data_IF_134934716302
#
_entry.id   IF_134934716302
#
_cell.length_a   1.000
_cell.length_b   1.000
_cell.length_c   1.000
_cell.angle_alpha   90.00
_cell.angle_beta   90.00
_cell.angle_gamma   90.00
#
_symmetry.space_group_name_H-M   'P 1'
#
loop_
_entity.id
_entity.type
_entity.pdbx_description
1 polymer ?
#
# COMPACT_ATOMS: atom_id res chain seq x y z
N UNK A 1 18.16 -33.48 13.52
CA UNK A 1 17.74 -32.93 12.30
C UNK A 1 16.28 -32.47 11.97
N UNK A 2 16.28 -31.67 12.40
CA UNK A 2 14.62 -30.76 12.38
C UNK A 2 15.32 -29.02 11.98
N UNK A 3 14.32 -29.08 10.78
CA UNK A 3 14.70 -27.55 9.82
C UNK A 3 13.33 -26.54 10.57
N UNK A 4 13.33 -26.35 11.11
CA UNK A 4 12.28 -24.99 11.60
C UNK A 4 12.48 -24.01 10.23
N UNK A 5 11.34 -24.60 9.44
CA UNK A 5 11.09 -23.31 8.89
C UNK A 5 9.70 -22.78 9.61
N UNK A 6 10.23 -21.62 9.92
CA UNK A 6 9.52 -20.54 10.70
C UNK A 6 8.71 -19.26 9.58
N UNK A 7 7.65 -19.36 9.52
CA UNK A 7 6.64 -18.80 8.55
C UNK A 7 7.73 -17.29 8.08
N UNK A 8 7.90 -17.23 7.08
CA UNK A 8 8.41 -15.83 6.90
C UNK A 8 7.17 -14.93 5.95
N UNK A 9 6.05 -15.12 6.19
CA UNK A 9 4.86 -15.09 5.51
C UNK A 9 4.02 -13.68 6.25
N UNK A 10 4.26 -13.72 7.42
CA UNK A 10 3.63 -12.79 8.50
C UNK A 10 3.75 -11.36 8.40
N UNK A 11 5.03 -10.66 7.77
CA UNK A 11 5.60 -9.95 7.85
C UNK A 11 4.79 -8.54 7.39
N UNK A 12 4.23 -8.44 5.91
CA UNK A 12 3.44 -7.78 5.03
C UNK A 12 3.17 -6.74 5.97
N UNK A 13 2.13 -7.24 6.78
CA UNK A 13 1.29 -5.93 6.85
C UNK A 13 0.43 -6.43 8.57
N UNK A 14 0.77 -5.83 9.02
CA UNK A 14 0.72 -5.78 10.67
C UNK A 14 -0.61 -4.88 11.18
N UNK A 15 -1.63 -5.30 11.03
CA UNK A 15 -2.56 -4.67 12.14
C UNK A 15 -3.01 -6.08 12.91
N UNK A 16 -2.48 -5.82 13.93
CA UNK A 16 -3.28 -6.43 15.04
C UNK A 16 -4.02 -5.87 15.88
N UNK A 17 -5.43 -5.89 15.96
CA UNK A 17 -6.17 -5.16 17.08
C UNK A 17 -6.50 -6.11 17.94
N UNK A 18 -6.11 -6.06 19.14
CA UNK A 18 -7.19 -6.65 19.96
C UNK A 18 -8.40 -6.87 20.38
N UNK A 19 -9.01 -7.69 20.09
CA UNK A 19 -10.37 -7.70 20.41
C UNK A 19 -10.80 -7.57 22.07
N UNK A 20 -11.82 -6.58 22.22
CA UNK A 20 -12.32 -6.17 23.80
C UNK A 20 -13.50 -6.58 23.52
N UNK A 21 -14.11 -7.34 24.00
CA UNK A 21 -15.71 -7.66 24.04
C UNK A 21 -16.32 -6.54 24.47
N UNK A 22 -17.40 -5.77 23.99
CA UNK A 22 -18.37 -5.29 24.62
C UNK A 22 -19.28 -5.55 24.09
N UNK A 23 -20.56 -6.40 24.78
CA UNK A 23 -21.41 -6.45 24.25
C UNK A 23 -22.72 -5.66 24.37
N UNK A 24 -22.89 -5.06 23.29
CA UNK A 24 -24.22 -4.01 23.28
C UNK A 24 -25.29 -4.33 22.57
N UNK A 25 -26.42 -5.08 22.89
CA UNK A 25 -27.40 -5.38 22.03
C UNK A 25 -28.42 -4.06 21.76
N UNK A 26 -27.67 -3.96 20.74
CA UNK A 26 -29.09 -2.90 19.60
C UNK A 26 -29.47 -3.45 18.22
N UNK A 27 -30.47 -4.12 18.60
CA UNK A 27 -31.53 -4.82 17.58
C UNK A 27 -31.97 -3.37 16.43
N UNK A 28 -30.62 -3.47 15.66
CA UNK A 28 -31.63 -2.58 14.16
C UNK A 28 -31.41 -3.66 13.17
N UNK A 29 -32.43 -3.80 12.26
CA UNK A 29 -32.39 -4.43 10.88
C UNK A 29 -31.53 -4.66 10.25
N UNK A 30 -30.01 -5.21 10.38
CA UNK A 30 -29.63 -5.33 9.49
C UNK A 30 -30.08 -6.36 8.31
N UNK A 31 -29.96 -5.59 7.18
CA UNK A 31 -30.26 -6.62 5.96
C UNK A 31 -29.59 -7.80 5.92
N UNK A 32 -29.13 -8.76 5.84
CA UNK A 32 -27.89 -9.50 6.14
C UNK A 32 -27.61 -9.30 4.40
N UNK A 33 -26.26 -8.89 4.55
CA UNK A 33 -25.25 -8.96 3.14
C UNK A 33 -24.74 -10.69 3.27
N UNK A 34 -25.38 -10.80 2.15
CA UNK A 34 -25.08 -12.80 1.52
C UNK A 34 -23.54 -13.28 2.49
N UNK A 35 -23.61 -14.26 3.02
CA UNK A 35 -22.66 -14.75 3.50
C UNK A 35 -21.17 -15.08 2.82
N UNK A 36 -20.97 -14.08 1.69
CA UNK A 36 -19.87 -13.89 0.84
C UNK A 36 -19.02 -13.21 1.20
N UNK A 37 -17.92 -13.49 2.19
CA UNK A 37 -16.83 -11.85 2.87
C UNK A 37 -16.38 -10.99 1.84
N UNK A 38 -15.88 -9.96 1.90
CA UNK A 38 -15.45 -9.49 0.97
C UNK A 38 -14.02 -9.99 -0.47
N UNK A 39 -13.87 -10.80 -0.05
CA UNK A 39 -13.11 -11.70 -0.67
C UNK A 39 -13.10 -13.44 -1.02
N UNK A 40 -13.22 -13.65 -2.20
CA UNK A 40 -13.76 -14.84 -2.76
C UNK A 40 -12.52 -15.18 -3.59
N UNK A 41 -11.37 -16.42 -3.09
CA UNK A 41 -10.40 -16.65 -3.38
C UNK A 41 -10.52 -18.16 -3.77
N UNK A 42 -10.89 -18.36 -5.17
CA UNK A 42 -11.49 -19.86 -5.56
C UNK A 42 -10.18 -20.68 -5.95
N UNK A 43 -8.51 -20.13 -6.26
CA UNK A 43 -7.65 -20.82 -6.66
C UNK A 43 -6.91 -20.89 -5.51
N UNK A 44 -6.82 -20.43 -4.13
CA UNK A 44 -6.53 -20.70 -2.88
C UNK A 44 -4.94 -19.96 -2.93
N UNK A 45 -4.79 -18.95 -3.48
CA UNK A 45 -3.52 -18.29 -3.45
C UNK A 45 -3.30 -17.13 -2.45
N UNK A 46 -4.09 -16.70 -1.69
CA UNK A 46 -4.03 -15.86 -0.24
C UNK A 46 -4.03 -16.62 1.16
N UNK A 47 -2.82 -16.47 1.77
CA UNK A 47 -2.88 -17.10 3.00
C UNK A 47 -4.02 -16.29 3.67
N UNK A 48 -4.76 -16.99 5.09
CA UNK A 48 -6.00 -16.78 5.52
C UNK A 48 -5.56 -14.94 6.37
N UNK A 49 -3.99 -14.86 6.57
CA UNK A 49 -3.73 -13.19 6.97
C UNK A 49 -3.80 -12.21 6.01
N UNK A 50 -3.43 -13.02 4.52
CA UNK A 50 -3.85 -11.85 3.67
C UNK A 50 -5.53 -11.68 3.40
N UNK A 51 -6.73 -12.69 2.98
CA UNK A 51 -7.69 -12.71 3.21
C UNK A 51 -8.19 -11.78 4.42
N UNK A 52 -7.87 -11.67 5.75
CA UNK A 52 -8.65 -11.55 6.73
C UNK A 52 -8.44 -9.85 6.46
N UNK A 53 -7.04 -9.74 6.07
CA UNK A 53 -6.60 -7.88 6.45
C UNK A 53 -7.54 -7.09 4.81
N UNK A 54 -7.75 -7.59 3.65
CA UNK A 54 -8.61 -7.29 2.46
C UNK A 54 -9.84 -7.21 2.86
N UNK A 55 -10.34 -8.46 3.57
CA UNK A 55 -11.28 -8.62 4.08
C UNK A 55 -11.86 -6.72 5.04
N UNK A 56 -11.27 -6.82 5.96
CA UNK A 56 -11.01 -5.89 7.19
C UNK A 56 -10.85 -4.62 6.56
N UNK A 57 -10.40 -4.07 5.23
CA UNK A 57 -9.84 -3.00 4.62
C UNK A 57 -11.23 -2.89 3.89
N UNK A 58 -12.01 -3.81 2.69
CA UNK A 58 -13.22 -3.27 2.11
C UNK A 58 -14.13 -3.19 2.73
N UNK A 59 -14.12 -3.84 4.03
CA UNK A 59 -15.31 -4.14 5.45
C UNK A 59 -15.09 -2.32 5.64
N UNK A 60 -14.01 -1.41 5.82
CA UNK A 60 -14.35 -0.21 6.21
C UNK A 60 -14.07 0.66 5.02
N UNK A 61 -13.81 -0.04 4.12
CA UNK A 61 -14.37 0.88 2.89
C UNK A 61 -15.62 1.24 2.70
N UNK A 62 -16.77 0.46 3.28
CA UNK A 62 -17.92 -0.12 2.88
C UNK A 62 -18.28 0.52 3.84
N UNK A 63 -17.90 0.65 4.86
CA UNK A 63 -18.67 1.22 6.08
C UNK A 63 -18.61 3.10 6.13
N UNK A 64 -16.99 3.49 5.92
CA UNK A 64 -16.90 4.58 5.83
C UNK A 64 -16.90 5.76 4.56
N UNK A 65 -17.47 5.00 3.30
CA UNK A 65 -17.43 5.97 2.14
C UNK A 65 -18.68 4.70 1.31
N UNK A 66 -19.07 4.23 1.91
CA UNK A 66 -20.12 3.43 1.04
C UNK A 66 -19.68 2.82 -0.08
N UNK A 67 -18.84 2.36 -0.66
CA UNK A 67 -17.92 1.97 -1.23
C UNK A 67 -17.98 0.36 -1.31
N UNK A 68 -19.09 -0.51 -2.34
CA UNK A 68 -18.09 -1.77 -1.53
C UNK A 68 -17.11 -1.87 -3.06
N UNK A 69 -16.37 -2.73 -2.45
CA UNK A 69 -15.27 -3.41 -2.91
C UNK A 69 -14.76 -4.93 -3.01
N UNK A 70 -15.37 -5.73 -3.86
CA UNK A 70 -15.11 -7.34 -3.69
C UNK A 70 -13.66 -7.53 -4.77
N UNK A 71 -13.06 -8.51 -4.14
CA UNK A 71 -11.92 -9.17 -4.73
C UNK A 71 -12.37 -10.59 -4.86
N UNK A 72 -11.86 -10.74 -6.46
CA UNK A 72 -12.43 -12.64 -6.52
C UNK A 72 -10.99 -13.14 -7.45
N UNK A 73 -10.65 -13.86 -6.99
CA UNK A 73 -9.86 -14.64 -7.63
C UNK A 73 -9.94 -16.05 -8.49
N UNK A 74 -10.31 -16.36 -9.50
CA UNK A 74 -10.41 -17.19 -10.32
C UNK A 74 -9.94 -18.42 -10.00
N UNK A 75 -10.18 -19.78 -10.30
CA UNK A 75 -9.78 -20.68 -10.11
C UNK A 75 -9.57 -21.09 -11.77
N UNK A 76 -10.30 -20.70 -12.76
CA UNK A 76 -10.35 -21.48 -14.03
C UNK A 76 -11.08 -20.07 -15.01
N UNK A 77 -9.60 -19.60 -15.99
CA UNK A 77 -10.39 -18.92 -16.88
C UNK A 77 -11.65 -18.71 -17.65
N UNK A 78 -12.25 -17.43 -17.73
CA UNK A 78 -13.26 -17.55 -18.53
C UNK A 78 -13.15 -17.01 -19.93
N UNK A 79 -13.80 -17.72 -20.80
CA UNK A 79 -14.08 -17.41 -22.39
C UNK A 79 -13.24 -15.79 -22.47
N UNK A 80 -14.55 -14.96 -21.56
CA UNK A 80 -13.58 -13.37 -21.95
C UNK A 80 -13.47 -13.31 -20.79
N UNK A 81 -12.84 -12.66 -19.83
CA UNK A 81 -12.90 -11.48 -18.35
C UNK A 81 -13.62 -10.79 -18.57
N UNK A 82 -14.14 -9.91 -19.39
CA UNK A 82 -14.60 -8.25 -20.05
C UNK A 82 -15.68 -9.19 -19.70
N UNK A 83 -16.40 -10.18 -19.78
CA UNK A 83 -18.02 -10.19 -19.73
C UNK A 83 -17.67 -11.01 -18.73
N UNK A 84 -17.26 -11.68 -18.13
CA UNK A 84 -17.34 -12.23 -16.41
C UNK A 84 -16.90 -11.20 -15.65
N UNK A 85 -16.55 -10.13 -15.45
CA UNK A 85 -16.53 -9.30 -14.64
C UNK A 85 -18.05 -8.46 -14.66
N UNK A 86 -18.42 -8.13 -15.85
CA UNK A 86 -19.40 -7.87 -15.93
C UNK A 86 -20.53 -8.13 -15.35
N UNK A 87 -20.71 -9.89 -15.63
CA UNK A 87 -21.80 -10.48 -14.94
C UNK A 87 -21.76 -10.88 -13.52
N UNK A 88 -20.67 -11.26 -12.90
CA UNK A 88 -20.14 -11.04 -11.93
C UNK A 88 -20.65 -9.82 -10.79
N UNK A 89 -20.37 -8.88 -11.26
CA UNK A 89 -20.58 -7.24 -10.88
C UNK A 89 -21.91 -7.35 -10.83
N UNK A 90 -22.63 -7.53 -12.05
CA UNK A 90 -24.45 -7.58 -11.28
C UNK A 90 -24.50 -8.89 -10.85
N UNK A 91 -24.40 -10.03 -10.68
CA UNK A 91 -24.45 -11.08 -10.22
C UNK A 91 -24.25 -10.85 -8.94
N UNK A 92 -23.19 -10.21 -7.98
CA UNK A 92 -23.47 -10.03 -6.79
C UNK A 92 -23.59 -8.49 -5.98
N UNK A 93 -24.42 -7.65 -6.98
CA UNK A 93 -25.11 -6.38 -6.79
C UNK A 93 -24.29 -5.62 -5.88
N UNK A 94 -23.11 -5.63 -7.03
CA UNK A 94 -21.77 -4.83 -6.21
C UNK A 94 -22.27 -2.77 -6.18
N UNK A 95 -22.01 -2.20 -5.34
CA UNK A 95 -22.50 -0.96 -5.07
C UNK A 95 -24.11 -0.75 -5.12
N UNK A 96 -25.37 -1.99 -5.01
CA UNK A 96 -26.46 -2.03 -5.24
C UNK A 96 -27.23 -1.51 -3.50
N UNK A 97 -26.15 -1.88 -2.31
CA UNK A 97 -27.05 -1.39 -0.89
C UNK A 97 -26.32 0.20 -1.03
N UNK A 98 -25.40 1.17 -1.76
CA UNK A 98 -25.26 2.47 -1.83
C UNK A 98 -26.38 2.78 -2.86
N UNK A 99 -27.16 3.82 -2.38
CA UNK A 99 -27.98 4.54 -3.49
C UNK A 99 -26.86 5.53 -4.59
N UNK A 100 -25.91 4.50 -5.36
CA UNK A 100 -25.78 4.75 -6.81
C UNK A 100 -24.28 4.15 -7.00
N UNK A 101 -24.36 3.16 -7.50
CA UNK A 101 -23.19 2.38 -8.12
C UNK A 101 -21.71 2.11 -7.42
N UNK A 102 -21.91 2.45 -6.74
CA UNK A 102 -20.61 2.38 -5.77
C UNK A 102 -19.98 1.27 -5.26
N UNK A 103 -20.17 0.58 -6.33
CA UNK A 103 -19.33 -1.37 -6.27
C UNK A 103 -17.96 -0.58 -7.07
N UNK A 104 -16.92 -2.14 -6.86
CA UNK A 104 -15.57 -2.34 -7.20
C UNK A 104 -15.54 -3.40 -7.14
N UNK A 105 -15.53 -4.41 -8.70
CA UNK A 105 -14.64 -5.68 -9.05
C UNK A 105 -13.30 -5.65 -9.40
N UNK A 106 -12.76 -6.11 -8.17
CA UNK A 106 -11.22 -6.89 -8.99
C UNK A 106 -10.88 -8.26 -8.93
N UNK A 107 -10.98 -8.66 -10.24
CA UNK A 107 -11.26 -9.84 -10.96
C UNK A 107 -9.62 -9.99 -10.86
N UNK A 108 -9.34 -11.48 -10.80
CA UNK A 108 -7.92 -11.79 -11.52
C UNK A 108 -7.96 -13.44 -11.56
N UNK A 109 -7.42 -13.39 -12.46
CA UNK A 109 -7.42 -14.71 -13.67
C UNK A 109 -6.10 -15.16 -13.85
N UNK A 110 -5.54 -15.63 -12.23
CA UNK A 110 -4.10 -16.54 -12.69
C UNK A 110 -3.59 -17.45 -13.44
N UNK A 111 -4.92 -18.27 -14.14
CA UNK A 111 -4.27 -19.05 -14.72
C UNK A 111 -4.69 -18.34 -16.82
N UNK A 112 -5.39 -17.35 -16.33
CA UNK A 112 -5.39 -16.51 -18.13
C UNK A 112 -4.20 -15.64 -18.29
N UNK A 113 -3.74 -15.21 -16.54
CA UNK A 113 -3.03 -14.54 -16.90
C UNK A 113 -3.41 -13.30 -17.26
N UNK A 114 -4.33 -12.75 -16.00
CA UNK A 114 -5.92 -11.64 -16.53
C UNK A 114 -5.54 -10.72 -15.14
N UNK A 115 -6.20 -9.32 -15.53
CA UNK A 115 -6.85 -8.57 -14.35
C UNK A 115 -7.65 -8.08 -14.84
N UNK A 116 -9.14 -7.69 -14.09
CA UNK A 116 -9.51 -6.83 -14.67
C UNK A 116 -10.07 -5.69 -13.32
N UNK A 117 -10.65 -4.88 -13.44
CA UNK A 117 -11.23 -3.56 -12.21
C UNK A 117 -12.55 -3.52 -13.18
N UNK A 118 -13.95 -3.77 -12.57
CA UNK A 118 -14.94 -2.98 -12.80
C UNK A 118 -15.45 -2.06 -12.05
N UNK A 119 -15.74 -0.94 -12.36
CA UNK A 119 -15.93 0.53 -11.72
C UNK A 119 -17.21 0.62 -12.05
N UNK A 120 -18.10 0.92 -10.65
CA UNK A 120 -19.64 1.64 -10.58
C UNK A 120 -19.28 2.72 -11.27
N UNK A 121 -20.61 3.40 -11.73
CA UNK A 121 -20.92 4.59 -12.37
C UNK A 121 -20.40 5.98 -11.69
N UNK A 122 -20.56 6.33 -10.29
CA UNK A 122 -20.47 6.84 -9.29
C UNK A 122 -18.76 6.93 -8.75
N UNK A 123 -18.56 6.10 -9.11
CA UNK A 123 -16.93 5.90 -9.01
C UNK A 123 -15.63 6.28 -10.24
N UNK A 124 -16.36 6.95 -11.35
CA UNK A 124 -15.48 7.14 -11.98
C UNK A 124 -14.40 8.10 -11.98
N UNK A 125 -15.08 9.11 -10.77
CA UNK A 125 -14.31 10.41 -10.73
C UNK A 125 -13.44 10.01 -9.74
N UNK A 126 -13.17 9.18 -8.89
CA UNK A 126 -12.50 8.77 -8.30
C UNK A 126 -11.38 7.57 -8.42
N UNK A 127 -12.17 6.80 -9.37
CA UNK A 127 -10.90 5.47 -9.99
C UNK A 127 -11.07 5.98 -11.67
N UNK A 128 -10.37 6.92 -11.79
CA UNK A 128 -9.95 7.36 -13.21
C UNK A 128 -9.50 6.45 -14.54
N UNK A 129 -9.56 6.30 -15.41
CA UNK A 129 -8.93 5.39 -16.22
C UNK A 129 -7.55 5.62 -16.14
N UNK A 130 -7.07 6.77 -16.10
CA UNK A 130 -5.79 6.84 -16.17
C UNK A 130 -4.91 6.70 -14.57
N UNK A 131 -6.05 6.24 -13.59
CA UNK A 131 -5.50 5.90 -12.34
C UNK A 131 -5.67 4.59 -12.16
N UNK A 132 -6.83 3.67 -12.56
CA UNK A 132 -6.86 2.35 -13.20
C UNK A 132 -5.54 1.33 -13.66
N UNK A 133 -5.41 2.61 -14.90
CA UNK A 133 -4.14 1.89 -16.22
C UNK A 133 -2.65 1.75 -15.20
N UNK A 134 -2.68 3.23 -14.36
CA UNK A 134 -1.51 3.10 -13.24
C UNK A 134 -1.30 2.26 -12.32
N UNK A 135 -2.49 1.81 -12.10
CA UNK A 135 -2.52 1.07 -10.78
C UNK A 135 -2.27 -1.07 -11.64
N UNK A 136 -2.41 -0.95 -12.47
CA UNK A 136 -2.66 -1.91 -13.50
C UNK A 136 -0.47 -2.43 -13.94
N UNK A 137 -0.65 -0.85 -14.16
CA UNK A 137 1.01 -1.15 -15.07
C UNK A 137 1.86 -1.44 -13.93
N UNK A 138 1.83 -0.55 -12.54
CA UNK A 138 2.80 -0.03 -11.80
C UNK A 138 2.71 -0.92 -10.73
N UNK A 139 1.39 -1.42 -10.19
CA UNK A 139 1.04 -2.03 -9.01
C UNK A 139 0.90 -3.59 -9.31
N UNK A 140 0.12 -4.14 -9.59
CA UNK A 140 -0.18 -5.66 -10.24
C UNK A 140 0.80 -5.74 -10.90
N UNK A 141 0.98 -5.57 -12.02
CA UNK A 141 1.87 -6.01 -13.07
C UNK A 141 3.47 -6.42 -12.44
N UNK A 142 3.87 -6.05 -11.66
CA UNK A 142 5.22 -6.23 -11.26
C UNK A 142 5.49 -7.47 -10.29
N UNK A 143 3.94 -7.61 -9.36
CA UNK A 143 3.69 -8.74 -8.35
C UNK A 143 3.50 -9.95 -8.63
N UNK A 144 2.59 -9.86 -10.03
CA UNK A 144 2.33 -11.00 -10.99
C UNK A 144 3.68 -11.61 -11.76
N UNK A 145 4.58 -10.77 -12.49
CA UNK A 145 5.46 -11.55 -12.62
C UNK A 145 6.28 -12.13 -11.94
N UNK A 146 7.13 -11.00 -10.69
CA UNK A 146 7.48 -12.12 -9.98
C UNK A 146 6.85 -13.44 -9.00
N UNK A 147 5.72 -13.82 -9.43
CA UNK A 147 4.83 -15.38 -9.51
C UNK A 147 4.31 -15.09 -7.72
N UNK A 148 4.15 -13.59 -7.43
CA UNK A 148 3.38 -12.90 -6.00
C UNK A 148 2.28 -12.40 -6.19
N UNK A 149 1.35 -13.16 -6.78
CA UNK A 149 -0.10 -12.92 -6.88
C UNK A 149 -0.64 -12.52 -5.79
N UNK A 150 -0.88 -13.34 -4.45
CA UNK A 150 -1.77 -13.01 -3.25
C UNK A 150 -0.76 -11.52 -2.47
N UNK A 151 0.35 -11.16 -2.35
CA UNK A 151 0.95 -10.25 -2.25
C UNK A 151 0.18 -8.74 -2.93
N UNK A 152 0.07 -9.44 -4.26
CA UNK A 152 0.05 -8.36 -5.14
C UNK A 152 -1.47 -7.56 -5.12
N UNK A 153 -1.89 -8.86 -4.95
CA UNK A 153 -3.94 -8.46 -4.52
C UNK A 153 -3.95 -7.85 -3.84
N UNK A 154 -3.51 -8.02 -2.07
CA UNK A 154 -3.12 -7.40 -0.82
C UNK A 154 -2.78 -5.78 -1.00
N UNK A 155 -1.56 -5.82 -1.72
CA UNK A 155 -1.19 -4.33 -2.22
C UNK A 155 -1.93 -3.66 -3.23
N UNK A 156 -2.57 -4.42 -3.98
CA UNK A 156 -3.60 -3.76 -5.20
C UNK A 156 -4.74 -2.75 -3.98
N UNK A 157 -5.24 -3.85 -3.30
CA UNK A 157 -6.44 -3.47 -2.45
C UNK A 157 -5.94 -2.41 -1.63
N UNK A 158 -4.87 -1.77 -0.92
CA UNK A 158 -4.93 -1.12 -0.36
C UNK A 158 -4.99 0.11 -1.43
N UNK A 159 -3.79 -0.10 -2.17
CA UNK A 159 -3.61 0.99 -3.16
C UNK A 159 -4.97 1.88 -3.53
N UNK A 160 -6.11 1.25 -3.88
CA UNK A 160 -7.34 1.26 -4.11
C UNK A 160 -8.30 2.21 -2.80
N UNK A 161 -8.03 1.40 -1.59
CA UNK A 161 -8.37 1.87 -0.47
C UNK A 161 -8.13 3.35 -0.42
N UNK A 162 -6.33 3.80 -0.75
CA UNK A 162 -5.75 4.90 -0.52
C UNK A 162 -6.23 5.72 -1.13
N UNK A 163 -6.46 5.65 -2.37
CA UNK A 163 -6.97 6.45 -3.15
C UNK A 163 -8.47 7.11 -3.10
N UNK A 164 -9.59 6.05 -3.12
CA UNK A 164 -10.91 6.49 -2.31
C UNK A 164 -10.78 7.42 -1.00
N UNK A 165 -9.84 7.36 0.18
CA UNK A 165 -9.70 7.79 0.99
C UNK A 165 -9.32 9.19 0.78
N UNK A 166 -8.09 9.46 -0.09
CA UNK A 166 -7.90 10.66 -0.95
C UNK A 166 -8.11 11.49 -1.14
N UNK A 167 -9.52 10.89 -2.34
CA UNK A 167 -10.48 11.81 -2.75
C UNK A 167 -11.37 12.80 -2.11
N UNK A 168 -11.36 12.60 -0.87
CA UNK A 168 -12.72 13.34 0.31
C UNK A 168 -11.79 14.47 0.36
N UNK A 169 -10.43 14.47 0.22
CA UNK A 169 -9.51 15.42 0.88
C UNK A 169 -9.31 16.92 -0.06
N UNK A 170 -9.11 16.75 -1.03
CA UNK A 170 -8.87 17.60 -2.50
C UNK A 170 -8.18 17.05 -3.87
N UNK A 171 -9.24 17.51 -4.35
CA UNK A 171 -9.29 17.37 -6.00
C UNK A 171 -7.82 18.59 -6.09
N UNK A 172 -7.09 18.59 -5.72
CA UNK A 172 -5.68 19.36 -6.14
C UNK A 172 -4.88 18.81 -7.29
N UNK A 173 -5.29 19.36 -8.52
CA UNK A 173 -5.35 18.47 -10.14
C UNK A 173 -3.69 18.60 -10.56
N UNK A 174 -2.63 19.25 -9.52
CA UNK A 174 -1.54 19.27 -9.87
C UNK A 174 -0.25 17.93 -9.31
N UNK A 175 -0.46 17.19 -8.90
CA UNK A 175 0.43 15.87 -8.72
C UNK A 175 -0.29 14.99 -9.12
N UNK A 176 -1.37 15.14 -10.20
CA UNK A 176 -2.35 14.14 -10.95
C UNK A 176 -1.06 13.25 -11.66
N UNK A 177 -0.78 12.08 -11.34
CA UNK A 177 -0.25 10.91 -11.92
C UNK A 177 0.58 11.38 -13.46
N UNK A 178 1.53 11.32 -13.79
CA UNK A 178 1.95 11.68 -15.16
C UNK A 178 0.78 10.58 -16.11
N UNK A 179 0.35 11.43 -17.13
CA UNK A 179 -0.54 10.78 -18.21
C UNK A 179 -0.03 9.45 -18.42
N UNK A 180 -0.45 8.73 -19.04
CA UNK A 180 0.20 7.42 -19.78
C UNK A 180 0.76 7.80 -20.98
N UNK A 181 2.16 7.46 -21.24
CA UNK A 181 2.76 8.11 -22.82
C UNK A 181 1.70 8.22 -23.84
N UNK A 182 1.41 9.11 -25.22
CA UNK A 182 0.80 9.26 -25.43
C UNK A 182 0.24 8.37 -26.68
N UNK A 183 1.40 7.17 -26.82
CA UNK A 183 0.98 6.30 -27.45
C UNK A 183 -0.28 4.93 -27.34
N UNK A 184 0.11 4.90 -25.92
CA UNK A 184 -1.17 3.97 -24.99
C UNK A 184 -1.89 3.96 -25.77
N UNK A 185 -2.81 3.21 -26.46
CA UNK A 185 -4.31 3.08 -26.88
C UNK A 185 -4.91 2.53 -25.72
N UNK A 186 -5.87 3.02 -24.52
CA UNK A 186 -6.32 2.73 -23.90
C UNK A 186 -7.91 2.36 -24.60
N UNK A 187 -8.44 1.12 -24.98
CA UNK A 187 -9.52 0.81 -25.27
C UNK A 187 -10.59 1.01 -24.42
N UNK A 188 -12.00 2.36 -24.53
CA UNK A 188 -12.66 2.86 -23.60
C UNK A 188 -13.72 1.63 -23.34
N UNK A 189 -14.44 1.62 -22.04
CA UNK A 189 -15.46 1.11 -21.34
C UNK A 189 -15.12 1.43 -19.52
N UNK A 190 -15.40 1.85 -18.80
CA UNK A 190 -15.22 1.75 -17.36
C UNK A 190 -14.40 0.42 -16.88
N UNK A 191 -13.48 0.61 -17.30
CA UNK A 191 -12.26 -0.71 -17.01
C UNK A 191 -11.37 -1.24 -17.74
N UNK A 192 -10.31 -1.22 -17.20
CA UNK A 192 -8.88 -1.40 -17.65
C UNK A 192 -8.61 -3.00 -17.78
N UNK A 193 -8.23 -3.62 -18.98
CA UNK A 193 -7.47 -5.26 -18.70
C UNK A 193 -6.16 -5.07 -19.13
N UNK A 194 -4.74 -5.97 -18.35
CA UNK A 194 -3.79 -6.37 -18.68
C UNK A 194 -3.76 -7.59 -18.78
N UNK A 195 -2.72 -8.21 -19.93
CA UNK A 195 -2.09 -9.34 -19.95
C UNK A 195 -1.17 -9.15 -18.71
N UNK A 196 -0.90 -10.35 -17.90
CA UNK A 196 -0.04 -10.51 -17.14
C UNK A 196 0.24 -12.12 -17.25
N UNK A 197 1.97 -11.83 -17.93
CA UNK A 197 2.80 -13.21 -17.12
C UNK A 197 3.26 -13.83 -15.91
N UNK A 198 2.58 -14.24 -14.97
CA UNK A 198 2.63 -15.04 -13.91
C UNK A 198 4.18 -15.74 -13.55
N UNK A 199 4.60 -15.14 -13.28
CA UNK A 199 6.11 -15.95 -13.26
C UNK A 199 7.07 -16.06 -14.13
N UNK A 200 6.74 -14.86 -14.90
CA UNK A 200 8.13 -14.96 -16.01
C UNK A 200 9.29 -14.13 -15.35
N UNK A 201 9.25 -14.01 -13.73
CA UNK A 201 10.61 -13.65 -12.70
C UNK A 201 10.94 -11.63 -13.65
N UNK A 202 10.81 -10.91 -11.83
CA UNK A 202 11.37 -9.63 -12.72
C UNK A 202 12.36 -9.96 -13.12
N UNK A 203 12.68 -9.31 -14.07
CA UNK A 203 13.74 -9.09 -15.05
C UNK A 203 15.05 -8.40 -13.90
N UNK A 204 16.14 -8.44 -13.21
CA UNK A 204 16.97 -7.76 -12.53
C UNK A 204 17.69 -6.65 -12.94
N UNK A 205 16.53 -5.36 -12.72
CA UNK A 205 17.07 -3.80 -13.76
C UNK A 205 18.32 -4.03 -13.44
N UNK A 206 19.01 -3.94 -14.52
CA UNK A 206 20.67 -3.45 -14.05
C UNK A 206 20.50 -2.29 -12.81
N UNK A 207 21.54 -2.27 -12.21
CA UNK A 207 21.63 -1.26 -11.63
C UNK A 207 21.67 0.17 -11.89
N UNK A 208 21.12 0.70 -11.59
CA UNK A 208 20.69 2.26 -12.29
C UNK A 208 21.81 2.97 -11.98
N UNK A 209 22.48 3.67 -13.04
CA UNK A 209 23.42 4.56 -13.19
C UNK A 209 23.16 5.77 -12.24
N UNK A 210 22.21 6.12 -12.43
CA UNK A 210 22.01 6.94 -10.86
C UNK A 210 22.46 6.60 -9.51
N UNK A 211 22.90 5.08 -9.30
CA UNK A 211 23.04 4.61 -8.00
C UNK A 211 23.88 5.04 -7.20
N UNK A 212 24.89 5.40 -7.95
CA UNK A 212 26.28 5.62 -7.43
C UNK A 212 26.30 7.10 -6.93
N UNK A 213 25.02 7.93 -7.28
CA UNK A 213 25.12 9.16 -6.72
C UNK A 213 23.75 9.44 -5.35
N UNK A 214 23.49 8.23 -5.10
CA UNK A 214 22.62 7.69 -3.48
C UNK A 214 23.49 7.34 -2.63
N UNK A 215 24.44 8.09 -2.27
CA UNK A 215 25.30 7.65 -0.90
C UNK A 215 24.86 8.33 0.75
N UNK A 216 25.83 7.69 1.65
CA UNK A 216 25.51 8.43 2.89
C UNK A 216 25.83 10.04 2.36
N UNK A 217 25.25 10.94 3.36
CA UNK A 217 25.10 12.42 3.41
C UNK A 217 25.73 13.28 5.15
N UNK A 218 25.86 14.20 4.88
CA UNK A 218 26.24 14.99 6.00
C UNK A 218 25.07 15.33 6.89
N UNK A 219 24.20 15.24 6.54
CA UNK A 219 22.93 16.11 7.49
C UNK A 219 21.89 14.55 7.25
N UNK A 220 20.89 14.49 8.33
CA UNK A 220 19.64 13.78 7.79
C UNK A 220 18.57 14.41 7.05
N UNK A 221 18.67 15.82 6.80
CA UNK A 221 17.93 16.27 6.00
C UNK A 221 18.27 15.83 5.01
N UNK A 222 19.47 16.01 4.14
CA UNK A 222 20.16 15.88 3.45
C UNK A 222 20.16 14.30 2.65
N UNK A 223 20.00 13.43 3.78
CA UNK A 223 19.86 11.86 3.20
C UNK A 223 18.22 11.56 3.07
N UNK A 224 17.63 12.24 3.53
CA UNK A 224 16.05 12.46 3.26
C UNK A 224 16.01 13.54 1.86
N UNK A 225 15.87 14.11 1.38
CA UNK A 225 16.40 15.09 0.41
C UNK A 225 16.53 13.76 -0.99
N UNK A 226 18.03 13.34 -0.80
CA UNK A 226 18.23 12.03 -1.57
C UNK A 226 17.37 11.23 -1.40
N UNK A 227 16.56 10.44 -0.76
CA UNK A 227 15.85 9.63 -0.96
C UNK A 227 14.41 10.40 -1.35
N UNK A 228 14.23 11.03 -1.31
CA UNK A 228 13.00 11.40 -2.43
C UNK A 228 13.48 11.61 -3.83
N UNK A 229 15.21 11.66 -4.14
CA UNK A 229 15.18 11.84 -5.20
C UNK A 229 15.38 9.80 -5.76
N UNK A 230 15.72 9.15 -4.89
CA UNK A 230 15.51 7.87 -4.89
C UNK A 230 14.08 7.43 -5.36
N UNK A 231 13.15 7.71 -4.57
CA UNK A 231 11.68 7.52 -4.90
C UNK A 231 11.49 8.54 -6.35
N UNK A 232 11.70 9.46 -6.81
CA UNK A 232 11.38 10.03 -7.70
C UNK A 232 11.93 10.06 -9.28
N UNK A 233 13.09 9.04 -9.05
CA UNK A 233 13.53 8.45 -10.44
C UNK A 233 13.30 6.70 -10.43
N UNK A 234 12.44 6.13 -9.46
CA UNK A 234 12.33 4.89 -9.55
C UNK A 234 13.45 4.06 -9.10
N UNK A 235 14.01 4.54 -8.29
CA UNK A 235 15.31 3.92 -8.44
C UNK A 235 15.31 2.68 -7.27
N UNK A 236 15.59 1.20 -7.63
CA UNK A 236 14.49 0.26 -6.76
C UNK A 236 15.97 -0.69 -6.39
N UNK A 237 17.29 0.11 -6.34
CA UNK A 237 18.72 -0.94 -6.02
C UNK A 237 18.77 -0.92 -4.43
N UNK A 238 18.66 -2.17 -4.36
CA UNK A 238 18.80 -2.56 -2.10
C UNK A 238 20.23 -2.26 -2.40
N UNK A 239 21.14 -2.26 -2.74
CA UNK A 239 22.17 -1.65 -2.81
C UNK A 239 22.74 -0.71 -2.17
N UNK A 240 21.90 0.50 -2.55
CA UNK A 240 22.15 1.53 -2.38
C UNK A 240 23.07 2.26 -0.88
N UNK A 241 23.74 2.85 -1.23
CA UNK A 241 24.89 2.81 0.53
C UNK A 241 24.07 4.02 0.95
N UNK A 242 23.06 4.96 0.82
CA UNK A 242 22.16 5.80 1.45
C UNK A 242 21.65 4.75 2.55
N UNK A 243 21.18 3.68 2.18
CA UNK A 243 21.03 2.54 3.43
C UNK A 243 21.69 1.68 4.16
N UNK A 244 20.89 1.92 5.47
CA UNK A 244 21.14 0.75 6.50
C UNK A 244 21.79 -0.18 6.07
N UNK A 245 22.64 -1.38 6.76
CA UNK A 245 22.90 -2.70 6.50
C UNK A 245 21.68 -3.46 6.43
N UNK A 246 21.22 -3.61 7.39
CA UNK A 246 19.93 -4.13 7.68
C UNK A 246 18.60 -3.69 7.03
N UNK A 247 18.31 -2.15 6.28
CA UNK A 247 17.25 -1.86 5.46
C UNK A 247 18.03 -2.40 4.07
N UNK A 248 19.46 -2.36 3.34
CA UNK A 248 19.61 -3.22 2.44
C UNK A 248 19.13 -4.93 2.58
N UNK A 249 19.33 -5.23 3.95
CA UNK A 249 19.10 -6.64 3.65
C UNK A 249 17.04 -6.83 3.27
N UNK A 250 16.56 -5.86 4.54
CA UNK A 250 15.29 -6.00 4.08
C UNK A 250 14.66 -5.79 2.63
N UNK A 251 15.07 -4.71 2.13
CA UNK A 251 14.89 -4.46 0.65
C UNK A 251 15.06 -5.53 -0.55
N UNK A 252 16.23 -6.29 -0.27
CA UNK A 252 16.59 -7.58 -0.83
C UNK A 252 15.05 -8.59 -1.18
N UNK A 253 14.51 -8.68 0.00
CA UNK A 253 13.95 -9.76 -0.08
C UNK A 253 12.11 -8.65 -0.26
N UNK A 254 12.28 -7.32 -0.25
CA UNK A 254 10.76 -6.77 -0.69
C UNK A 254 10.91 -6.39 -2.21
N UNK A 255 9.76 -6.70 -2.77
CA UNK A 255 9.26 -5.81 -3.93
C UNK A 255 8.87 -4.53 -4.02
N UNK A 256 9.73 -3.43 -3.99
CA UNK A 256 9.49 -2.30 -4.59
C UNK A 256 8.87 -2.05 -5.67
N UNK A 257 7.30 -1.32 -5.88
CA UNK A 257 6.91 -1.17 -7.06
C UNK A 257 6.99 0.32 -7.35
N UNK A 258 6.77 0.80 -8.34
CA UNK A 258 6.47 2.23 -8.86
C UNK A 258 5.33 3.18 -7.72
N UNK A 259 4.54 2.17 -7.86
CA UNK A 259 3.38 3.19 -6.76
C UNK A 259 3.65 3.40 -5.69
N UNK A 260 4.30 2.32 -4.99
CA UNK A 260 4.57 2.26 -3.57
C UNK A 260 5.58 3.73 -3.74
N UNK A 261 6.75 4.02 -4.33
CA UNK A 261 7.90 4.76 -4.00
C UNK A 261 7.01 6.48 -4.58
N UNK A 262 5.98 6.28 -5.34
CA UNK A 262 5.13 7.04 -5.82
C UNK A 262 4.06 8.21 -4.35
N UNK A 263 3.37 6.82 -3.67
CA UNK A 263 2.94 7.38 -2.49
C UNK A 263 3.74 7.67 -1.72
N UNK A 264 4.72 6.92 -1.08
CA UNK A 264 5.80 7.28 -0.39
C UNK A 264 5.99 8.81 -0.57
N UNK A 265 6.64 9.34 -1.74
CA UNK A 265 7.31 10.79 -2.24
C UNK A 265 6.02 11.72 -1.95
N UNK A 266 4.72 11.48 -2.43
CA UNK A 266 3.42 12.44 -2.19
C UNK A 266 3.04 12.03 -0.58
N UNK A 267 3.08 11.66 0.08
CA UNK A 267 3.10 11.09 1.33
C UNK A 267 4.01 12.38 1.88
N UNK A 268 5.27 12.89 1.86
CA UNK A 268 6.64 13.44 1.92
C UNK A 268 5.81 14.72 1.98
N UNK A 269 5.66 14.90 0.82
CA UNK A 269 5.46 16.35 -0.25
C UNK A 269 4.21 16.68 -0.13
N UNK A 270 2.76 15.79 0.96
CA UNK A 270 1.75 16.80 1.19
C UNK A 270 1.79 17.21 2.62
N UNK A 271 2.45 16.72 3.45
CA UNK A 271 3.07 17.35 4.93
C UNK A 271 3.83 17.97 4.24
N UNK A 272 4.04 18.69 3.50
CA UNK A 272 5.13 20.23 3.12
C UNK A 272 6.04 20.55 4.21
N UNK A 273 7.04 21.03 3.86
CA UNK A 273 8.00 21.27 4.64
C UNK A 273 9.28 20.55 5.68
N UNK A 274 10.17 21.00 5.83
CA UNK A 274 11.48 20.89 6.71
C UNK A 274 10.41 20.14 7.65
N UNK A 275 10.65 18.65 8.19
CA UNK A 275 10.15 17.86 9.06
C UNK A 275 11.56 18.57 10.40
N UNK A 276 10.92 18.70 11.53
CA UNK A 276 11.67 18.62 12.70
C UNK A 276 12.62 17.50 12.55
N UNK A 277 14.24 17.79 13.17
CA UNK A 277 15.32 16.97 13.11
C UNK A 277 15.64 16.97 14.51
N UNK A 278 15.68 15.28 15.28
CA UNK A 278 15.64 15.33 16.47
C UNK A 278 16.92 14.27 16.47
N UNK A 279 17.70 14.83 17.29
CA UNK A 279 19.44 13.86 17.03
C UNK A 279 19.83 13.35 18.56
N UNK A 280 20.35 12.39 18.91
CA UNK A 280 20.60 11.73 19.17
C UNK A 280 22.09 10.73 18.94
N UNK A 281 23.19 10.98 19.63
CA UNK A 281 24.51 10.28 19.13
C UNK A 281 24.86 9.94 17.39
N UNK A 282 24.62 8.99 17.48
CA UNK A 282 24.35 8.33 15.87
C UNK A 282 23.30 7.88 15.29
N UNK A 283 21.94 8.55 15.90
CA UNK A 283 20.91 8.40 15.47
C UNK A 283 20.51 9.68 14.97
N UNK A 284 19.10 9.96 13.95
CA UNK A 284 18.39 10.78 13.92
C UNK A 284 16.93 10.41 13.55
N UNK A 285 16.10 11.18 13.95
CA UNK A 285 14.69 11.23 13.33
C UNK A 285 14.02 12.52 12.61
N UNK A 286 13.55 12.22 11.94
CA UNK A 286 13.07 13.55 10.96
C UNK A 286 11.67 13.56 11.18
N UNK A 287 10.74 14.72 12.10
CA UNK A 287 8.96 14.04 12.47
C UNK A 287 8.39 15.09 11.38
N UNK A 288 7.27 15.40 11.27
CA UNK A 288 6.42 15.98 10.56
C UNK A 288 5.21 16.07 11.71
N UNK A 289 4.38 17.27 10.95
CA UNK A 289 3.30 17.66 11.97
C UNK A 289 2.24 16.89 12.18
N UNK A 290 1.63 16.48 13.29
CA UNK A 290 0.67 15.50 13.56
C UNK A 290 -0.89 15.86 13.33
N UNK A 291 -0.89 16.69 12.35
CA UNK A 291 -2.15 17.23 12.06
C UNK A 291 -3.04 16.57 11.39
N UNK A 292 -3.07 15.75 11.05
CA UNK A 292 -3.32 14.78 9.79
C UNK A 292 -2.53 12.69 10.24
N UNK A 293 -1.62 12.85 10.25
CA UNK A 293 -0.48 11.63 10.88
C UNK A 293 0.06 10.88 9.61
N UNK A 294 -0.52 11.82 8.84
CA UNK A 294 -0.35 10.68 6.99
C UNK A 294 1.25 10.96 7.11
N UNK A 295 1.62 11.35 7.11
CA UNK A 295 3.61 11.82 7.26
C UNK A 295 4.24 10.67 8.26
N UNK A 296 4.64 9.14 7.68
CA UNK A 296 5.58 8.75 9.21
C UNK A 296 6.72 9.19 8.94
N UNK A 297 7.15 9.06 10.65
CA UNK A 297 8.60 9.68 11.08
C UNK A 297 9.87 9.01 10.05
N UNK A 298 10.66 9.59 9.41
CA UNK A 298 11.98 9.17 9.03
C UNK A 298 13.07 8.67 9.88
N UNK A 299 13.88 7.70 10.17
CA UNK A 299 14.86 6.77 11.05
C UNK A 299 16.05 7.08 9.97
N UNK A 300 17.32 7.55 10.67
CA UNK A 300 18.73 7.91 10.32
C UNK A 300 19.26 7.27 11.40
N UNK A 301 20.39 6.66 11.21
CA UNK A 301 21.73 6.09 11.60
C UNK A 301 23.01 7.01 11.06
N UNK A 302 23.95 7.42 11.60
CA UNK A 302 25.47 7.93 10.96
C UNK A 302 26.29 6.69 11.02
N UNK A 303 26.79 6.47 9.99
CA UNK A 303 27.71 5.76 9.78
C UNK A 303 29.08 6.65 9.12
N UNK A 304 30.37 6.02 8.79
CA UNK A 304 31.98 6.64 9.13
C UNK A 304 31.89 7.75 7.68
N UNK A 305 30.78 7.58 6.71
CA UNK A 305 30.48 8.08 5.78
C UNK A 305 29.30 9.21 5.51
N UNK A 306 28.57 9.32 6.52
CA UNK A 306 27.42 10.01 6.80
C UNK A 306 26.28 9.42 7.30
N UNK A 307 24.95 10.20 7.38
CA UNK A 307 23.75 9.48 7.12
C UNK A 307 23.31 8.71 6.41
N UNK A 308 22.68 7.94 7.04
CA UNK A 308 21.77 6.71 5.80
C UNK A 308 20.52 6.80 6.74
N UNK A 309 19.35 6.26 5.73
CA UNK A 309 17.88 5.63 5.68
C UNK A 309 17.79 4.78 6.67
N UNK A 310 17.39 4.26 7.91
CA UNK A 310 17.13 2.72 8.33
C UNK A 310 15.39 2.39 8.60
N UNK A 311 15.12 2.08 7.07
CA UNK A 311 13.49 2.11 6.87
C UNK A 311 13.13 0.87 7.63
N UNK A 312 14.67 -0.16 7.48
CA UNK A 312 14.16 -1.59 8.40
C UNK A 312 13.79 -1.34 9.87
N UNK A 313 14.51 0.00 10.51
CA UNK A 313 13.71 -0.01 11.71
C UNK A 313 12.71 0.45 11.33
N UNK A 314 11.97 1.87 10.66
CA UNK A 314 10.87 2.50 10.38
C UNK A 314 9.89 1.25 10.08
N UNK A 315 9.78 0.34 9.35
CA UNK A 315 8.95 -0.93 9.03
C UNK A 315 8.61 -2.26 9.66
N UNK A 316 9.71 -2.08 11.17
CA UNK A 316 9.67 -2.75 12.00
C UNK A 316 8.40 -2.13 13.16
N UNK A 317 8.58 -0.56 13.33
CA UNK A 317 8.09 0.15 14.17
C UNK A 317 6.63 0.87 14.05
N UNK A 318 6.82 1.47 12.74
CA UNK A 318 5.57 2.38 12.15
C UNK A 318 4.70 0.76 11.53
N UNK A 319 3.49 0.88 11.69
CA UNK A 319 2.39 1.04 11.41
C UNK A 319 1.25 1.94 10.78
N UNK A 320 0.36 1.60 9.86
CA UNK A 320 -0.39 2.50 9.46
C UNK A 320 -1.71 2.18 9.28
N UNK A 321 -2.76 2.79 10.16
CA UNK A 321 -4.56 2.16 9.80
C UNK A 321 -5.29 2.56 8.16
N UNK A 322 -6.01 2.33 8.02
CA UNK A 322 -7.24 2.26 7.05
C UNK A 322 -7.14 3.80 6.11
N UNK A 323 -7.05 4.83 7.57
CA UNK A 323 -6.61 6.53 7.21
C UNK A 323 -5.12 6.68 6.64
N UNK A 324 -4.57 5.58 6.17
CA UNK A 324 -3.20 6.49 6.03
C UNK A 324 -2.16 6.77 7.34
N UNK A 325 -3.02 6.89 8.85
CA UNK A 325 -2.16 7.35 9.63
C UNK A 325 -1.20 6.50 10.53
N UNK A 326 -0.40 7.37 10.67
CA UNK A 326 0.53 6.29 11.66
C UNK A 326 0.50 6.27 12.86
N UNK A 327 1.42 5.12 13.16
CA UNK A 327 1.45 4.73 14.53
C UNK A 327 2.31 3.89 15.24
N UNK A 328 3.09 4.07 16.33
CA UNK A 328 3.93 2.53 16.43
C UNK A 328 3.00 1.39 17.10
N UNK A 329 3.33 0.35 16.32
CA UNK A 329 3.67 -1.12 16.61
C UNK A 329 4.18 -1.75 17.86
N UNK A 330 5.21 -0.62 18.45
CA UNK A 330 6.20 -0.74 19.76
C UNK A 330 6.86 0.21 19.82
N UNK A 331 6.31 0.61 21.04
CA UNK A 331 7.58 1.79 21.52
C UNK A 331 9.03 1.36 21.83
N UNK A 332 9.45 -0.31 21.86
CA UNK A 332 10.26 -1.03 22.06
C UNK A 332 11.30 -0.64 20.81
N UNK A 333 11.92 0.66 20.65
CA UNK A 333 12.88 0.97 19.47
C UNK A 333 13.99 1.77 19.84
N UNK A 334 15.09 2.26 19.42
CA UNK A 334 15.81 2.47 19.27
C UNK A 334 15.32 4.57 19.23
N UNK A 335 14.62 4.44 18.38
CA UNK A 335 14.22 6.01 18.28
C UNK A 335 12.92 6.66 18.57
N UNK A 336 12.66 5.97 19.97
CA UNK A 336 11.96 6.67 21.18
C UNK A 336 12.24 7.69 21.73
N UNK A 337 14.05 8.53 22.09
CA UNK A 337 14.24 9.45 22.45
C UNK A 337 13.70 10.64 21.67
N UNK A 338 13.36 10.74 20.27
CA UNK A 338 12.47 11.60 19.59
C UNK A 338 11.25 11.99 19.74
N UNK A 339 10.57 11.17 20.68
CA UNK A 339 9.38 11.51 20.80
C UNK A 339 8.92 11.48 22.53
N UNK A 340 9.96 12.25 23.46
CA UNK A 340 9.59 12.33 24.77
C UNK A 340 8.45 13.24 25.08
N UNK A 341 8.37 14.19 24.10
CA UNK A 341 7.29 14.97 23.76
C UNK A 341 5.56 14.59 23.33
N UNK A 342 5.71 13.43 23.54
CA UNK A 342 4.58 13.00 23.10
C UNK A 342 4.38 11.98 24.08
N UNK A 343 2.60 11.44 24.23
CA UNK A 343 2.03 10.20 24.87
C UNK A 343 1.26 9.44 23.24
N UNK A 344 1.47 8.11 23.73
CA UNK A 344 0.72 7.11 22.36
C UNK A 344 0.04 6.55 23.26
N UNK A 345 -1.41 6.37 22.64
CA UNK A 345 -2.69 5.83 23.07
C UNK A 345 -2.19 4.58 22.59
N UNK A 346 -3.54 3.50 23.63
CA UNK A 346 -3.22 2.08 23.59
C UNK A 346 -3.33 1.44 22.39
N UNK A 347 -3.66 2.17 21.30
CA UNK A 347 -3.45 1.38 19.72
C UNK A 347 -2.02 2.22 19.01
N UNK A 348 -1.53 2.92 19.68
CA UNK A 348 -0.05 3.24 19.12
C UNK A 348 0.17 4.90 18.63
N UNK A 349 -1.22 5.48 18.35
CA UNK A 349 -1.29 6.48 17.79
C UNK A 349 -0.89 8.03 18.76
N UNK A 350 0.30 8.50 18.26
CA UNK A 350 1.19 9.88 19.03
C UNK A 350 0.33 10.70 19.07
N UNK A 351 0.23 11.59 20.15
CA UNK A 351 -0.59 12.85 20.49
C UNK A 351 0.71 14.07 21.34
N UNK A 352 -0.13 14.82 21.03
CA UNK A 352 1.09 15.87 22.21
C UNK A 352 0.83 16.05 23.22
N UNK A 353 1.92 15.83 23.94
CA UNK A 353 1.71 16.36 25.46
C UNK A 353 1.08 17.18 26.05
N UNK A 354 0.13 16.99 27.11
CA UNK A 354 -0.68 18.54 27.57
C UNK A 354 -0.11 19.42 28.22
#
# INVERSE_FOLDING_TARGET
>A
MNSTDAGFSDWLIGIAVPVSLILLVLSGCTGSVGSDGFVEDRAGLLSDGQRDRIDRINRQLLEELGIHLKTVILKESPADINAAAVELFDRLRLGGTTRGAKGVLFLVDPAGKQVRLEIGYDLEGIFTDAFIGYVERRQMLPFFQAGRVGPGVEATAELLVGQAMGAEGTLDSELALKPPDPGERLSGGGGARIDVEIGSGVPQKPRSPLADGFGPQSTPQKALETYKMVLRNHVKDPELTLYTKETRRFLRQWLVTDAQQDNELNAIVRNGGAGEVILSEDRAVIRFPLSNRQASPFFFRKGPDGWMLDFAAMNHSVGFNHKNQWFFRTSEHDFMFAFNDMVFDRNGFPHKRP
#
